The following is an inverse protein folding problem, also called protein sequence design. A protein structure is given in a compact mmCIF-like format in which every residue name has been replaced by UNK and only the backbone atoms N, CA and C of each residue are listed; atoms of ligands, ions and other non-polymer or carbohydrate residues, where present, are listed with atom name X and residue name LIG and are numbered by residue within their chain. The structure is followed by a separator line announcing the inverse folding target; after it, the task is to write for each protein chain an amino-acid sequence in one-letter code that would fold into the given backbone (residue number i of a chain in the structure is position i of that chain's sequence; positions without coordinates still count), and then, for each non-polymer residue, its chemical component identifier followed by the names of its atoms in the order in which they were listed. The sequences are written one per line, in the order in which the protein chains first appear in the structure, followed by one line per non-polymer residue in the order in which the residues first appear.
data_IF_695734227242
#
_entry.id   IF_695734227242
#
_cell.length_a   1.000
_cell.length_b   1.000
_cell.length_c   1.000
_cell.angle_alpha   90.00
_cell.angle_beta   90.00
_cell.angle_gamma   90.00
#
_symmetry.space_group_name_H-M   'P 1'
#
loop_
_entity.id
_entity.type
_entity.pdbx_description
1 polymer ?
#
# COMPACT_ATOMS: atom_id res chain seq x y z
N UNK A 1 12.24 -7.22 -15.72
CA UNK A 1 12.60 -7.10 -14.57
C UNK A 1 12.60 -5.38 -13.73
N UNK A 2 11.82 -5.63 -12.79
CA UNK A 2 12.11 -4.15 -11.53
C UNK A 2 13.54 -3.68 -11.76
N UNK A 3 13.64 -2.53 -12.32
CA UNK A 3 15.24 -2.38 -11.73
C UNK A 3 15.33 -1.85 -10.36
N UNK A 4 15.75 -2.75 -9.42
CA UNK A 4 15.88 -2.23 -8.07
C UNK A 4 17.11 -1.16 -7.73
N UNK A 5 17.86 -1.06 -8.47
CA UNK A 5 19.31 -0.03 -8.73
C UNK A 5 18.62 1.54 -8.21
N UNK A 6 16.77 1.75 -8.84
CA UNK A 6 16.60 2.68 -8.67
C UNK A 6 16.31 3.14 -7.11
N UNK A 7 16.52 1.94 -6.22
CA UNK A 7 16.18 1.91 -4.60
C UNK A 7 17.65 2.17 -3.85
N UNK A 8 18.84 2.39 -4.44
CA UNK A 8 19.82 2.46 -4.15
C UNK A 8 20.24 3.47 -2.66
N UNK A 9 19.20 4.44 -2.97
CA UNK A 9 19.06 5.64 -1.71
C UNK A 9 18.21 4.92 -0.62
N UNK A 10 17.17 4.29 -0.97
CA UNK A 10 16.09 3.41 0.01
C UNK A 10 17.39 2.81 0.73
N UNK A 11 18.01 2.02 -0.24
CA UNK A 11 19.09 1.39 0.47
C UNK A 11 19.95 1.52 1.69
N UNK A 12 20.22 3.15 1.05
CA UNK A 12 21.91 3.65 1.91
C UNK A 12 20.94 4.02 3.52
N UNK A 13 19.59 4.24 3.31
CA UNK A 13 19.14 4.45 5.12
C UNK A 13 18.33 3.49 5.36
N UNK A 14 17.45 2.84 5.15
CA UNK A 14 17.14 1.52 5.09
C UNK A 14 18.10 0.59 4.45
N UNK A 15 18.73 0.05 5.64
CA UNK A 15 19.90 -1.33 4.73
C UNK A 15 18.72 -2.62 5.17
N UNK A 16 19.56 -4.10 4.70
CA UNK A 16 18.70 -5.30 4.67
C UNK A 16 17.61 -5.27 6.11
N UNK A 17 16.23 -5.47 5.77
CA UNK A 17 15.45 -5.52 6.87
C UNK A 17 15.17 -7.30 7.51
N UNK A 18 15.79 -6.88 8.49
CA UNK A 18 15.67 -8.55 9.32
C UNK A 18 14.26 -8.83 9.83
N UNK A 19 14.09 -10.34 10.82
CA UNK A 19 12.77 -9.99 11.27
C UNK A 19 13.29 -9.46 12.65
N UNK A 20 11.84 -9.09 13.51
CA UNK A 20 11.64 -9.10 14.82
C UNK A 20 12.69 -7.54 14.88
N UNK A 21 12.47 -6.60 13.95
CA UNK A 21 12.73 -4.83 14.25
C UNK A 21 12.15 -4.11 14.01
N UNK A 22 12.84 -2.68 14.40
CA UNK A 22 12.48 -1.47 13.71
C UNK A 22 12.98 -0.53 13.15
N UNK A 23 12.45 0.06 11.89
CA UNK A 23 13.34 1.09 10.86
C UNK A 23 12.64 2.47 10.83
N UNK A 24 13.04 3.35 11.84
CA UNK A 24 12.69 4.27 11.77
C UNK A 24 13.39 5.10 10.49
N UNK A 25 12.13 6.29 9.44
CA UNK A 25 13.28 7.06 8.53
C UNK A 25 12.36 8.12 8.27
N UNK A 26 13.18 9.08 7.19
CA UNK A 26 12.92 10.23 6.92
C UNK A 26 12.97 10.07 5.56
N UNK A 27 12.40 10.08 4.95
CA UNK A 27 12.31 10.72 3.59
C UNK A 27 13.25 11.31 2.84
N UNK A 28 13.21 13.04 3.15
CA UNK A 28 13.62 14.11 2.66
C UNK A 28 13.25 14.69 1.09
N UNK A 29 11.54 14.02 1.00
CA UNK A 29 10.96 14.20 -0.16
C UNK A 29 11.67 13.37 -1.36
N UNK A 30 12.53 12.59 -1.33
CA UNK A 30 13.79 11.79 -1.94
C UNK A 30 13.11 10.44 -2.67
N UNK A 31 12.19 10.03 -2.20
CA UNK A 31 11.44 9.10 -2.30
C UNK A 31 9.84 8.61 -1.87
N UNK A 32 9.11 8.38 -2.85
CA UNK A 32 7.25 8.20 -2.42
C UNK A 32 7.10 6.81 -1.84
N UNK A 33 5.88 6.61 -1.48
CA UNK A 33 5.09 5.35 -1.09
C UNK A 33 5.26 4.40 -1.80
N UNK A 34 5.27 4.18 -2.75
CA UNK A 34 5.38 3.38 -3.81
C UNK A 34 6.75 2.51 -4.22
N UNK A 35 7.50 3.31 -3.79
CA UNK A 35 9.38 3.22 -3.88
C UNK A 35 9.32 2.22 -3.21
N UNK A 36 8.89 2.69 -1.79
CA UNK A 36 9.03 1.76 -0.42
C UNK A 36 8.62 0.58 -0.39
N UNK A 37 7.42 0.53 -0.90
CA UNK A 37 6.60 -0.98 -1.17
C UNK A 37 7.41 -1.26 -2.18
N UNK A 38 7.62 -1.27 -3.32
CA UNK A 38 8.40 -2.13 -3.98
C UNK A 38 9.93 -2.35 -3.69
N UNK A 39 10.76 -1.57 -3.23
CA UNK A 39 12.21 -2.43 -2.24
C UNK A 39 11.68 -3.14 -0.93
N UNK A 40 10.64 -2.69 -0.21
CA UNK A 40 10.26 -3.76 0.97
C UNK A 40 9.97 -5.39 0.05
N UNK A 41 9.53 -5.55 -1.38
CA UNK A 41 8.83 -6.23 -1.77
C UNK A 41 10.23 -7.10 -3.02
N UNK A 42 11.32 -6.39 -2.78
CA UNK A 42 12.37 -6.88 -4.01
C UNK A 42 13.35 -8.00 -2.55
N UNK A 43 13.05 -7.27 -1.30
CA UNK A 43 13.86 -8.32 -0.25
C UNK A 43 12.63 -9.64 0.06
N UNK A 44 11.52 -9.02 0.68
CA UNK A 44 10.69 -9.92 0.96
C UNK A 44 10.31 -11.26 -0.06
N UNK A 45 10.43 -10.75 -0.84
CA UNK A 45 9.73 -11.54 -2.10
C UNK A 45 8.21 -11.37 -2.93
N UNK A 46 7.86 -12.50 -3.18
CA UNK A 46 6.47 -12.03 -3.73
C UNK A 46 5.30 -12.07 -2.31
N UNK A 47 4.30 -11.45 -2.18
CA UNK A 47 3.39 -11.09 -0.85
C UNK A 47 1.94 -10.33 -1.23
N UNK A 48 0.94 -10.58 -0.34
CA UNK A 48 0.22 -10.11 0.18
C UNK A 48 0.07 -9.00 0.32
N UNK A 49 -0.30 -7.77 -0.16
CA UNK A 49 -0.16 -6.53 0.51
C UNK A 49 -1.60 -5.96 0.55
N UNK A 50 -1.83 -5.06 1.94
CA UNK A 50 -2.73 -3.87 2.43
C UNK A 50 -2.55 -2.67 2.94
N UNK A 51 -3.39 -1.87 1.94
CA UNK A 51 -2.90 -0.55 1.99
C UNK A 51 -3.69 0.26 2.68
N UNK A 52 -3.59 1.23 3.68
CA UNK A 52 -4.64 2.07 3.71
C UNK A 52 -3.78 3.63 3.46
N UNK A 53 -4.60 4.58 2.83
CA UNK A 53 -4.15 5.85 2.57
C UNK A 53 -4.95 6.92 2.48
N UNK A 54 -4.81 8.59 2.62
CA UNK A 54 -5.75 9.22 2.66
C UNK A 54 -6.10 9.56 1.48
N UNK A 55 -5.39 9.62 0.48
CA UNK A 55 -5.33 9.86 -0.86
C UNK A 55 -4.40 8.86 -1.72
N UNK A 56 -4.90 8.42 -3.32
CA UNK A 56 -3.76 7.96 -4.04
C UNK A 56 -3.59 8.69 -5.27
N UNK A 57 -2.64 8.41 -6.27
CA UNK A 57 -2.58 8.98 -7.63
C UNK A 57 -2.29 7.85 -8.27
N UNK A 58 -2.40 8.04 -9.84
CA UNK A 58 -2.73 7.61 -10.98
C UNK A 58 -1.17 6.56 -11.31
N UNK A 59 0.03 7.19 -10.29
CA UNK A 59 1.60 6.90 -10.86
C UNK A 59 1.46 5.36 -9.53
N UNK A 60 1.09 6.03 -8.80
CA UNK A 60 0.77 4.99 -7.42
C UNK A 60 0.15 3.51 -7.76
N UNK A 61 -0.86 3.68 -8.58
CA UNK A 61 -1.66 2.32 -8.89
C UNK A 61 -1.37 2.02 -10.15
N UNK A 62 -0.81 2.42 -10.66
CA UNK A 62 0.27 2.15 -12.22
C UNK A 62 1.19 1.07 -11.85
N UNK A 63 2.13 1.91 -10.88
CA UNK A 63 3.03 0.61 -9.81
C UNK A 63 2.60 -0.70 -9.61
N UNK A 64 1.43 -0.37 -8.69
CA UNK A 64 0.77 -1.33 -8.41
C UNK A 64 0.24 -2.68 -9.50
N UNK A 65 -0.07 -1.83 -10.36
CA UNK A 65 -0.81 -3.00 -11.39
C UNK A 65 0.79 -3.46 -12.08
N UNK A 66 1.57 -3.38 -12.45
CA UNK A 66 2.90 -3.83 -12.67
C UNK A 66 3.33 -4.70 -11.85
N UNK A 67 3.56 -4.54 -10.66
CA UNK A 67 3.90 -5.09 -9.41
C UNK A 67 3.00 -6.22 -9.22
N UNK A 68 1.56 -6.34 -9.44
CA UNK A 68 0.87 -7.42 -9.75
C UNK A 68 1.25 -8.81 -10.71
N UNK A 69 1.04 -7.57 -12.31
CA UNK A 69 1.57 -8.22 -13.54
C UNK A 69 3.15 -9.02 -13.42
N UNK A 70 4.03 -8.45 -12.73
CA UNK A 70 5.31 -9.20 -12.65
C UNK A 70 5.21 -10.27 -11.09
N UNK A 71 4.03 -10.35 -10.97
CA UNK A 71 3.83 -12.01 -9.36
C UNK A 71 4.64 -10.74 -8.30
N UNK A 72 4.97 -9.84 -7.75
CA UNK A 72 5.48 -9.10 -6.55
C UNK A 72 4.62 -8.99 -5.81
N UNK A 73 3.09 -8.55 -6.37
CA UNK A 73 2.03 -8.58 -5.37
C UNK A 73 0.86 -9.84 -5.72
N UNK A 74 0.59 -10.48 -5.14
CA UNK A 74 0.06 -11.67 -5.05
C UNK A 74 -1.34 -11.22 -4.99
N UNK A 75 -1.76 -10.41 -3.90
CA UNK A 75 -3.34 -10.09 -3.85
C UNK A 75 -2.86 -8.21 -3.15
N UNK A 76 -3.85 -7.71 -3.31
CA UNK A 76 -3.81 -6.39 -3.12
C UNK A 76 -5.02 -5.55 -2.75
N UNK A 77 -5.25 -5.21 -1.32
CA UNK A 77 -6.59 -4.94 -1.13
C UNK A 77 -6.25 -3.28 -0.10
N UNK A 78 -6.90 -2.61 -0.43
CA UNK A 78 -7.17 -0.97 -0.37
C UNK A 78 -8.07 -0.12 0.78
N UNK A 79 -7.65 0.58 1.14
CA UNK A 79 -8.66 1.03 2.52
C UNK A 79 -7.85 2.77 2.17
N UNK A 80 -9.26 3.69 1.24
CA UNK A 80 -9.37 4.72 1.00
C UNK A 80 -10.20 5.72 1.59
N UNK A 81 -9.87 7.19 2.00
CA UNK A 81 -10.59 8.09 2.59
C UNK A 81 -11.93 8.16 1.49
N UNK A 82 -13.10 8.23 2.27
CA UNK A 82 -14.29 8.62 1.13
C UNK A 82 -14.79 9.59 0.57
N UNK A 83 -13.24 10.79 0.99
CA UNK A 83 -13.26 12.11 0.31
C UNK A 83 -12.84 11.71 -1.47
N UNK A 84 -11.83 10.36 -1.56
CA UNK A 84 -11.81 9.97 -2.88
C UNK A 84 -12.56 9.97 -3.59
N UNK A 85 -14.16 9.12 -3.56
CA UNK A 85 -14.81 9.61 -4.21
C UNK A 85 -15.36 10.56 -4.73
N UNK A 86 -14.81 11.67 -3.89
CA UNK A 86 -15.49 13.46 -5.10
C UNK A 86 -14.77 13.73 -5.94
N UNK A 87 -13.32 13.14 -5.85
CA UNK A 87 -12.47 13.89 -6.40
C UNK A 87 -11.74 13.67 -7.63
N UNK A 88 -11.86 11.79 -7.34
CA UNK A 88 -11.48 10.96 -7.90
C UNK A 88 -12.00 9.52 -8.69
N UNK A 89 -12.98 10.02 -8.70
CA UNK A 89 -13.59 8.27 -9.10
C UNK A 89 -13.46 8.06 -10.67
N UNK A 90 -12.34 8.25 -11.56
CA UNK A 90 -12.37 7.76 -12.28
C UNK A 90 -10.98 6.73 -11.98
N UNK A 91 -10.40 7.60 -10.94
CA UNK A 91 -9.01 6.62 -10.42
C UNK A 91 -9.95 5.55 -9.46
N UNK A 92 -11.10 5.58 -9.06
CA UNK A 92 -11.63 4.32 -8.48
C UNK A 92 -11.75 3.42 -8.72
N UNK A 93 -12.41 3.98 -10.34
CA UNK A 93 -12.82 2.66 -11.34
C UNK A 93 -11.82 2.09 -11.65
N UNK A 94 -10.79 2.77 -12.22
CA UNK A 94 -9.00 2.05 -12.36
C UNK A 94 -8.86 1.37 -10.90
N UNK A 95 -8.59 1.43 -9.70
CA UNK A 95 -8.20 0.94 -8.60
C UNK A 95 -8.83 -0.34 -8.86
N UNK A 96 -10.42 -0.50 -8.75
CA UNK A 96 -10.90 -1.34 -9.25
C UNK A 96 -10.93 -2.61 -9.63
N UNK A 97 -10.22 -2.42 -11.06
CA UNK A 97 -10.05 -3.51 -12.40
C UNK A 97 -8.71 -4.13 -11.53
N UNK A 98 -7.57 -3.63 -10.71
CA UNK A 98 -6.67 -4.24 -10.35
C UNK A 98 -6.38 -4.73 -8.84
N UNK A 99 -6.89 -4.25 -8.17
CA UNK A 99 -7.02 -4.73 -6.64
C UNK A 99 -8.57 -5.76 -6.30
N UNK A 100 -8.39 -6.44 -5.66
CA UNK A 100 -9.20 -7.64 -4.65
C UNK A 100 -10.50 -6.80 -3.98
N UNK A 101 -10.00 -5.76 -3.43
CA UNK A 101 -10.69 -4.96 -2.76
C UNK A 101 -10.46 -3.62 -2.65
N UNK A 102 -11.51 -2.81 -2.35
CA UNK A 102 -11.66 -1.70 -1.72
C UNK A 102 -12.70 -0.82 -1.09
N UNK A 103 -12.08 -0.95 -0.03
CA UNK A 103 -12.91 -0.15 1.28
C UNK A 103 -13.43 1.40 1.30
N UNK A 104 -14.25 1.88 1.13
CA UNK A 104 -14.46 3.58 1.88
C UNK A 104 -14.75 3.86 2.80
N UNK A 105 -13.59 4.44 3.82
CA UNK A 105 -13.57 4.94 5.53
C UNK A 105 -13.68 6.06 5.57
N UNK A 106 -14.00 6.51 6.88
CA UNK A 106 -13.18 8.16 7.01
C UNK A 106 -11.91 7.78 7.99
N UNK A 107 -10.64 7.66 7.26
CA UNK A 107 -9.42 7.56 8.03
C UNK A 107 -8.49 8.31 7.27
N UNK A 108 -7.65 8.77 8.32
CA UNK A 108 -6.21 9.41 7.69
C UNK A 108 -4.92 8.19 7.80
N UNK A 109 -5.18 7.16 8.08
CA UNK A 109 -3.63 6.66 8.34
C UNK A 109 -3.17 6.41 6.68
N UNK A 110 -1.83 5.96 6.96
CA UNK A 110 -1.09 5.60 5.86
C UNK A 110 -0.11 4.38 6.25
N UNK A 111 -1.05 3.61 5.74
CA UNK A 111 -0.52 2.19 6.23
C UNK A 111 0.38 1.19 5.22
N UNK A 112 1.05 0.41 4.86
CA UNK A 112 1.58 -0.62 4.31
C UNK A 112 1.64 -2.04 5.27
N UNK A 113 0.90 -2.85 4.71
CA UNK A 113 1.38 -4.23 5.30
C UNK A 113 1.92 -5.49 4.47
N UNK A 114 2.59 -6.09 4.49
CA UNK A 114 3.34 -6.91 3.60
C UNK A 114 3.44 -8.14 4.16
N UNK A 115 2.71 -9.52 3.50
CA UNK A 115 2.86 -10.87 4.52
C UNK A 115 3.13 -12.12 3.62
N UNK A 116 3.80 -12.65 4.00
CA UNK A 116 3.90 -14.18 2.97
C UNK A 116 4.98 -14.91 4.32
N UNK A 117 4.94 -16.50 3.60
CA UNK A 117 5.62 -17.35 4.67
C UNK A 117 6.92 -16.83 5.32
N UNK A 118 7.48 -15.81 5.11
CA UNK A 118 8.76 -15.37 5.88
C UNK A 118 9.04 -13.98 6.51
N UNK A 119 8.11 -13.03 5.88
CA UNK A 119 7.70 -11.76 6.29
C UNK A 119 6.11 -11.44 6.62
N UNK A 120 6.79 -10.36 7.64
CA UNK A 120 5.33 -9.43 8.16
C UNK A 120 6.08 -8.30 8.42
N UNK A 121 5.85 -7.48 7.64
CA UNK A 121 5.99 -6.05 7.42
C UNK A 121 4.86 -5.07 7.83
N UNK A 122 5.13 -4.30 8.74
CA UNK A 122 4.06 -2.96 8.97
C UNK A 122 5.38 -1.66 8.34
N UNK A 123 4.46 -1.25 7.89
CA UNK A 123 5.08 1.01 7.50
C UNK A 123 3.98 1.25 7.78
N UNK A 124 4.20 2.19 9.00
CA UNK A 124 3.17 3.32 9.52
C UNK A 124 4.04 4.69 9.07
N UNK A 125 3.16 5.50 8.53
CA UNK A 125 3.95 6.76 7.90
C UNK A 125 3.25 7.77 8.02
N UNK A 126 3.98 9.10 7.69
CA UNK A 126 2.99 10.21 7.09
C UNK A 126 2.65 10.44 5.62
N UNK A 127 3.44 9.94 5.05
CA UNK A 127 3.12 9.97 3.38
C UNK A 127 1.78 9.16 2.57
N UNK A 128 1.22 10.05 2.13
CA UNK A 128 0.31 9.37 1.30
C UNK A 128 0.53 8.57 0.21
N UNK A 129 -0.32 7.65 -0.67
CA UNK A 129 -0.12 6.92 -1.56
C UNK A 129 -0.30 7.50 -3.10
N UNK A 130 0.64 8.33 -2.68
CA UNK A 130 0.93 9.65 -4.23
C UNK A 130 2.71 9.86 -4.16
N UNK A 131 3.03 10.30 -5.38
CA UNK A 131 4.39 10.59 -5.34
C UNK A 131 4.68 11.56 -4.54
N UNK A 132 5.72 11.59 -3.71
CA UNK A 132 5.87 12.65 -3.00
C UNK A 132 7.50 13.53 -3.02
N UNK A 133 7.03 14.90 -2.68
CA UNK A 133 8.43 15.66 -2.91
C UNK A 133 8.64 16.43 -1.75
N UNK A 134 7.22 16.12 -0.52
CA UNK A 134 7.39 16.33 0.75
C UNK A 134 8.14 16.17 2.23
N UNK A 135 8.75 16.38 3.23
CA UNK A 135 9.16 15.69 4.25
C UNK A 135 8.78 15.01 5.24
N UNK A 136 8.63 13.65 4.75
CA UNK A 136 7.43 12.69 5.42
C UNK A 136 8.58 12.01 6.25
N UNK A 137 7.88 11.01 7.41
CA UNK A 137 8.67 10.03 7.86
C UNK A 137 7.64 9.22 8.68
N UNK A 138 8.05 7.89 8.85
CA UNK A 138 8.25 6.32 9.25
C UNK A 138 8.63 6.05 9.82
N UNK A 139 7.94 4.11 10.56
CA UNK A 139 8.60 3.57 11.40
C UNK A 139 8.29 2.27 10.14
N UNK A 140 9.63 1.46 9.70
CA UNK A 140 8.99 -0.05 9.44
C UNK A 140 9.25 -0.92 10.44
N UNK A 141 8.52 -2.26 10.95
CA UNK A 141 8.29 -2.58 11.92
C UNK A 141 8.00 -4.22 11.33
N UNK A 142 9.21 -5.23 11.50
CA UNK A 142 9.51 -6.48 11.47
C UNK A 142 8.64 -7.26 12.68
N UNK A 143 7.93 -7.04 13.68
CA UNK A 143 7.47 -8.09 14.57
C UNK A 143 6.08 -8.49 14.19
N UNK A 144 6.06 -9.74 14.61
CA UNK A 144 5.16 -10.64 13.95
C UNK A 144 3.74 -10.23 14.83
N UNK A 145 4.22 -10.09 15.87
CA UNK A 145 2.63 -9.34 17.05
C UNK A 145 2.39 -8.15 16.28
N UNK A 146 3.04 -6.99 16.33
CA UNK A 146 2.83 -6.02 15.78
C UNK A 146 1.92 -6.06 14.45
N UNK A 147 2.45 -6.59 13.41
CA UNK A 147 1.82 -7.22 12.32
C UNK A 147 0.63 -7.69 12.77
N UNK A 148 0.18 -8.63 13.29
CA UNK A 148 -0.93 -9.15 13.44
C UNK A 148 -2.04 -8.16 14.31
N UNK A 149 -1.64 -6.92 14.94
CA UNK A 149 -2.37 -6.45 15.70
C UNK A 149 -3.11 -5.06 14.39
N UNK A 150 -2.29 -4.82 14.07
CA UNK A 150 -2.66 -3.69 12.93
C UNK A 150 -3.26 -4.74 11.65
N UNK A 151 -3.13 -6.05 11.37
CA UNK A 151 -3.81 -6.98 10.78
C UNK A 151 -4.88 -6.83 10.43
N UNK A 152 -5.71 -6.99 12.14
CA UNK A 152 -7.17 -7.25 12.59
C UNK A 152 -7.69 -5.86 12.74
N UNK A 153 -6.98 -4.73 13.22
CA UNK A 153 -7.52 -3.53 12.38
C UNK A 153 -7.97 -3.35 11.23
N UNK A 154 -7.09 -3.38 10.46
CA UNK A 154 -7.26 -3.31 8.87
C UNK A 154 -8.56 -3.81 8.38
N UNK A 155 -8.71 -5.20 8.72
CA UNK A 155 -9.81 -6.09 8.30
C UNK A 155 -11.05 -5.95 8.84
N UNK A 156 -11.21 -5.24 10.49
CA UNK A 156 -12.06 -4.74 11.31
C UNK A 156 -12.65 -3.57 10.15
N UNK A 157 -11.37 -2.69 10.13
CA UNK A 157 -12.24 -1.38 8.91
C UNK A 157 -12.32 -1.76 7.58
N UNK A 158 -12.13 -2.71 6.83
CA UNK A 158 -12.70 -3.15 5.58
C UNK A 158 -13.81 -3.66 5.72
N UNK A 159 -14.22 -4.65 7.00
CA UNK A 159 -15.49 -5.17 6.93
C UNK A 159 -16.61 -4.10 6.93
N UNK A 160 -15.87 -3.08 8.13
CA UNK A 160 -17.04 -1.89 8.26
C UNK A 160 -16.77 -0.88 7.14
N UNK A 161 -16.37 -1.04 6.08
CA UNK A 161 -16.14 0.10 5.15
C UNK A 161 -17.31 -0.11 4.12
N UNK A 162 -17.18 1.19 3.33
CA UNK A 162 -18.62 1.15 2.05
C UNK A 162 -17.59 0.36 1.38
N UNK A 163 -18.05 -0.88 0.63
CA UNK A 163 -16.96 -1.39 -0.51
C UNK A 163 -17.28 -0.97 -1.63
N UNK A 164 -16.26 -0.81 -2.42
CA UNK A 164 -16.87 0.13 -3.73
C UNK A 164 -16.51 -1.17 -4.68
N UNK A 165 -17.76 -1.37 -5.36
CA UNK A 165 -17.97 -1.93 -6.39
C UNK A 165 -17.97 -1.49 -8.00
N UNK A 166 -17.89 -2.16 -9.53
CA UNK A 166 -18.12 -1.27 -10.45
C UNK A 166 -19.49 -2.02 -11.25
N UNK A 167 -20.61 -1.68 -10.10
CA UNK A 167 -22.01 -2.29 -9.86
C UNK A 167 -22.83 -1.24 -11.18
N UNK A 168 -22.05 -1.16 -12.45
CA UNK A 168 -23.17 0.19 -13.38
C UNK A 168 -23.05 -1.07 -14.52
N UNK A 169 -23.12 -2.37 -14.89
CA UNK A 169 -22.76 -3.13 -15.99
C UNK A 169 -23.88 -4.51 -15.76
N UNK A 170 -24.48 -4.61 -14.81
CA UNK A 170 -25.49 -5.99 -14.54
C UNK A 170 -26.80 -5.30 -14.34
N UNK A 171 -26.95 -4.05 -13.72
CA UNK A 171 -27.90 -3.49 -13.06
C UNK A 171 -29.56 -3.23 -14.57
N UNK A 172 -29.01 -3.29 -15.85
CA UNK A 172 -29.57 -2.62 -16.54
C UNK A 172 -29.99 -3.76 -17.57
N UNK A 173 -30.07 -4.90 -17.17
CA UNK A 173 -30.37 -6.09 -17.87
C UNK A 173 -30.83 -6.84 -17.05
N UNK A 174 -31.90 -6.48 -16.40
CA UNK A 174 -33.17 -7.36 -16.14
C UNK A 174 -34.44 -6.58 -16.14
#
# INVERSE_FOLDING_TARGET
MFDFKKYDIIASEIAEIVPDQYYHFFTEGRWSFHELLLYLLSFSGPAKVSITSFSISEVTLRTFLSAIELGHITNLELILNTSVTRNKTALLFFANNIVKKIGLSRNHMKLILIENDKFKIVVNQSANATPNNSEETGVICTHKKIYEIYNRKFNQLLDNSIIFENDIITRSIK
#
